data_IF_791651201543
#
_entry.id   IF_791651201543
#
_cell.length_a   1.000
_cell.length_b   1.000
_cell.length_c   1.000
_cell.angle_alpha   90.00
_cell.angle_beta   90.00
_cell.angle_gamma   90.00
#
_symmetry.space_group_name_H-M   'P 1'
#
loop_
_entity.id
_entity.type
_entity.pdbx_description
1 polymer ?
#
# COMPACT_ATOMS: atom_id res chain seq x y z
N UNK A 1 -9.41 -14.28 -33.55
CA UNK A 1 -10.36 -14.54 -32.60
C UNK A 1 -11.09 -15.11 -31.17
N UNK A 2 -9.69 -15.49 -30.70
CA UNK A 2 -9.68 -16.14 -29.62
C UNK A 2 -8.94 -15.21 -28.55
N UNK A 3 -8.55 -14.25 -28.80
CA UNK A 3 -8.24 -13.05 -28.27
C UNK A 3 -9.21 -11.92 -27.38
N UNK A 4 -9.82 -11.84 -28.68
CA UNK A 4 -11.21 -11.05 -28.29
C UNK A 4 -12.35 -11.37 -27.43
N UNK A 5 -12.04 -12.98 -27.84
CA UNK A 5 -13.24 -13.76 -26.74
C UNK A 5 -12.57 -13.66 -25.30
N UNK A 6 -11.39 -14.30 -25.00
CA UNK A 6 -10.83 -14.13 -23.76
C UNK A 6 -10.31 -13.04 -23.26
N UNK A 7 -10.39 -11.46 -23.71
CA UNK A 7 -10.38 -10.27 -23.30
C UNK A 7 -12.05 -10.11 -22.88
N UNK A 8 -13.06 -10.10 -23.39
CA UNK A 8 -14.24 -9.98 -23.42
C UNK A 8 -14.84 -10.75 -22.04
N UNK A 9 -14.80 -12.47 -22.08
CA UNK A 9 -15.04 -13.42 -20.87
C UNK A 9 -14.22 -12.80 -19.86
N UNK A 10 -13.07 -12.30 -19.58
CA UNK A 10 -12.22 -12.16 -18.47
C UNK A 10 -13.11 -10.48 -17.78
N UNK A 11 -13.25 -9.50 -18.63
CA UNK A 11 -14.08 -8.07 -18.92
C UNK A 11 -15.52 -8.45 -18.36
N UNK A 12 -16.25 -9.28 -19.08
CA UNK A 12 -17.36 -9.69 -18.18
C UNK A 12 -17.53 -10.56 -16.87
N UNK A 13 -16.08 -11.88 -16.52
CA UNK A 13 -15.95 -12.00 -15.14
C UNK A 13 -15.52 -11.48 -14.26
N UNK A 14 -14.93 -10.00 -13.96
CA UNK A 14 -14.21 -9.21 -13.63
C UNK A 14 -15.61 -8.22 -13.13
N UNK A 15 -16.28 -7.87 -14.13
CA UNK A 15 -17.62 -7.36 -13.87
C UNK A 15 -18.31 -8.33 -13.34
N UNK A 16 -18.82 -9.46 -13.27
CA UNK A 16 -19.60 -9.87 -12.76
C UNK A 16 -19.42 -10.25 -11.34
N UNK A 17 -17.48 -10.53 -11.16
CA UNK A 17 -17.27 -10.67 -9.42
C UNK A 17 -17.34 -9.33 -8.76
N UNK A 18 -17.09 -7.98 -9.43
CA UNK A 18 -17.13 -6.40 -8.96
C UNK A 18 -18.73 -6.65 -8.48
N UNK A 19 -19.79 -6.71 -9.28
CA UNK A 19 -21.29 -6.56 -8.63
C UNK A 19 -21.54 -7.49 -7.68
N UNK A 20 -20.72 -9.00 -7.55
CA UNK A 20 -21.52 -10.03 -6.59
C UNK A 20 -21.06 -9.46 -5.49
N UNK A 21 -19.56 -8.95 -5.57
CA UNK A 21 -18.55 -8.34 -4.05
C UNK A 21 -19.51 -7.17 -3.31
N UNK A 22 -20.33 -6.63 -4.06
CA UNK A 22 -21.22 -5.55 -3.39
C UNK A 22 -22.58 -5.80 -3.00
N UNK A 23 -22.93 -6.89 -3.51
CA UNK A 23 -24.57 -7.19 -3.77
C UNK A 23 -24.52 -7.78 -2.01
N UNK A 24 -25.39 -7.26 -1.16
CA UNK A 24 -25.73 -7.28 0.65
C UNK A 24 -26.04 -9.30 0.09
N UNK A 25 -26.78 -9.57 -0.32
CA UNK A 25 -27.61 -10.72 -0.41
C UNK A 25 -26.36 -12.06 -1.01
N UNK A 26 -25.41 -11.79 -1.81
CA UNK A 26 -24.70 -12.02 -2.36
C UNK A 26 -23.58 -12.70 -0.65
N UNK A 27 -23.10 -11.82 -0.09
CA UNK A 27 -22.19 -11.45 0.83
C UNK A 27 -22.97 -12.36 2.08
N UNK A 28 -24.00 -11.95 2.37
CA UNK A 28 -24.96 -12.83 3.44
C UNK A 28 -25.16 -14.18 3.10
N UNK A 29 -24.36 -14.82 2.12
CA UNK A 29 -24.64 -16.31 1.66
C UNK A 29 -23.19 -16.93 1.77
N UNK A 30 -22.04 -16.19 1.64
CA UNK A 30 -20.43 -16.28 1.63
C UNK A 30 -20.31 -16.88 3.06
N UNK A 31 -19.67 -18.02 3.19
CA UNK A 31 -18.89 -18.59 4.59
C UNK A 31 -18.60 -17.07 5.19
N UNK A 32 -18.96 -16.64 6.19
CA UNK A 32 -18.34 -15.19 7.37
C UNK A 32 -16.89 -16.25 7.81
N UNK A 33 -15.83 -15.92 7.37
CA UNK A 33 -14.41 -15.95 7.91
C UNK A 33 -14.84 -14.98 9.46
N UNK A 34 -14.99 -15.64 10.39
CA UNK A 34 -14.75 -14.55 11.53
C UNK A 34 -13.62 -15.47 12.35
N UNK A 35 -12.98 -14.09 12.55
CA UNK A 35 -11.62 -14.38 12.83
C UNK A 35 -11.72 -14.58 14.66
N UNK A 36 -12.56 -15.72 15.31
CA UNK A 36 -13.37 -15.61 16.57
C UNK A 36 -12.54 -16.88 17.13
N UNK A 37 -12.19 -16.39 18.64
CA UNK A 37 -10.93 -17.25 19.44
C UNK A 37 -9.62 -16.84 19.68
N UNK A 38 -9.31 -17.80 20.48
CA UNK A 38 -7.62 -17.79 20.68
C UNK A 38 -6.63 -16.81 19.56
N UNK A 39 -6.82 -16.92 18.33
CA UNK A 39 -5.88 -16.69 17.17
C UNK A 39 -6.25 -14.74 16.98
N UNK A 40 -7.09 -14.54 17.50
CA UNK A 40 -8.05 -13.35 16.87
C UNK A 40 -7.31 -12.42 18.34
N UNK A 41 -7.02 -13.08 19.67
CA UNK A 41 -6.87 -12.46 21.08
C UNK A 41 -5.23 -12.13 21.20
N UNK A 42 -4.46 -12.93 20.13
CA UNK A 42 -2.88 -12.60 19.93
C UNK A 42 -2.16 -12.42 19.08
N UNK A 43 -2.26 -14.05 18.28
CA UNK A 43 -1.57 -13.96 16.87
C UNK A 43 -1.83 -12.53 15.77
N UNK A 44 -3.34 -12.35 15.60
CA UNK A 44 -3.73 -11.21 14.82
C UNK A 44 -2.50 -10.02 15.37
N UNK A 45 -3.40 -9.37 16.46
CA UNK A 45 -2.97 -8.31 16.89
C UNK A 45 -1.27 -8.44 16.70
N UNK A 46 -0.46 -9.34 16.95
CA UNK A 46 0.84 -9.50 16.81
C UNK A 46 1.95 -9.26 15.83
N UNK A 47 0.86 -10.13 14.50
CA UNK A 47 0.90 -9.85 13.04
C UNK A 47 0.73 -8.66 12.53
N UNK A 48 -0.03 -8.13 13.01
CA UNK A 48 -0.71 -6.35 12.86
C UNK A 48 0.68 -5.37 12.79
N UNK A 49 0.61 -5.66 14.18
CA UNK A 49 1.95 -5.00 14.56
C UNK A 49 3.86 -4.96 14.19
N UNK A 50 3.84 -6.22 13.92
CA UNK A 50 5.39 -6.38 13.55
C UNK A 50 4.95 -5.87 11.51
N UNK A 51 3.94 -6.13 10.79
CA UNK A 51 3.80 -5.63 9.44
C UNK A 51 3.57 -4.19 9.54
N UNK A 52 3.24 -3.56 10.58
CA UNK A 52 3.29 -2.49 10.67
C UNK A 52 4.86 -2.03 10.92
N UNK A 53 5.18 -2.21 11.81
CA UNK A 53 6.49 -2.11 12.06
C UNK A 53 7.89 -2.41 10.82
N UNK A 54 7.89 -3.67 10.11
CA UNK A 54 8.49 -3.67 8.89
C UNK A 54 7.92 -2.41 7.77
N UNK A 55 6.90 -1.95 8.07
CA UNK A 55 6.32 -0.93 6.95
C UNK A 55 6.53 0.18 6.93
N UNK A 56 6.75 0.30 8.33
CA UNK A 56 7.25 2.02 9.26
C UNK A 56 9.07 2.34 8.24
N UNK A 57 9.73 0.79 8.73
CA UNK A 57 10.82 1.02 8.80
C UNK A 57 11.13 1.14 7.09
N UNK A 58 10.80 0.19 6.55
CA UNK A 58 10.65 0.33 5.00
C UNK A 58 10.31 2.09 4.24
N UNK A 59 9.59 2.29 5.11
CA UNK A 59 9.39 3.49 4.73
C UNK A 59 10.11 5.20 4.75
N UNK A 60 11.03 4.87 6.38
CA UNK A 60 11.57 6.01 6.69
C UNK A 60 13.28 5.35 5.80
N UNK A 61 13.01 4.36 5.86
CA UNK A 61 14.55 3.98 4.51
C UNK A 61 14.48 4.69 3.24
N UNK A 62 13.06 4.17 2.61
CA UNK A 62 12.56 5.07 1.35
C UNK A 62 12.53 6.39 1.68
N UNK A 63 12.70 7.37 2.40
CA UNK A 63 12.48 8.96 2.69
C UNK A 63 13.82 9.45 2.90
N UNK A 64 14.99 8.15 3.60
CA UNK A 64 16.06 8.37 4.03
C UNK A 64 17.01 8.08 2.47
N UNK A 65 16.69 7.13 1.51
CA UNK A 65 17.05 7.23 0.27
C UNK A 65 16.71 8.14 -0.63
N UNK A 66 15.66 8.29 -0.69
CA UNK A 66 15.37 9.71 -1.08
C UNK A 66 16.18 11.08 -0.93
N UNK A 67 16.20 11.01 0.13
CA UNK A 67 17.10 12.45 1.25
C UNK A 67 18.57 12.14 0.74
N UNK A 68 19.03 10.73 0.69
CA UNK A 68 20.23 10.68 0.36
C UNK A 68 20.98 11.15 -1.64
N UNK A 69 19.73 10.49 -1.88
CA UNK A 69 20.01 10.81 -3.75
C UNK A 69 20.29 12.25 -3.92
N UNK A 70 19.40 13.36 -2.85
CA UNK A 70 19.92 14.62 -3.57
C UNK A 70 20.75 15.04 -2.43
N UNK A 71 21.84 14.44 -1.75
CA UNK A 71 22.86 14.91 -1.12
C UNK A 71 24.11 14.51 -1.82
N UNK A 72 24.26 13.64 -2.34
CA UNK A 72 25.61 12.87 -3.86
C UNK A 72 26.02 14.22 -4.33
N UNK A 73 27.35 14.18 -4.58
CA UNK A 73 28.17 15.28 -5.52
C UNK A 73 27.59 15.72 -7.32
N UNK A 74 27.95 16.49 -7.67
CA UNK A 74 27.71 17.18 -9.03
C UNK A 74 28.89 15.67 -9.72
N UNK A 75 27.47 15.15 -10.80
CA UNK A 75 28.50 14.37 -12.07
C UNK A 75 28.47 12.78 -11.53
N UNK A 76 27.44 12.27 -10.18
CA UNK A 76 26.99 11.13 -10.87
C UNK A 76 26.03 10.48 -11.06
N UNK A 77 26.21 9.08 -11.32
CA UNK A 77 24.55 8.75 -12.21
C UNK A 77 23.30 8.78 -11.84
N UNK A 78 23.48 9.49 -10.48
CA UNK A 78 21.98 10.23 -9.63
C UNK A 78 21.50 11.15 -10.65
N UNK A 79 23.20 12.47 -9.89
CA UNK A 79 22.56 13.57 -10.45
C UNK A 79 22.34 13.77 -11.80
N UNK A 80 23.00 12.41 -12.92
CA UNK A 80 22.26 12.82 -14.22
C UNK A 80 20.77 12.46 -14.47
N UNK A 81 20.27 11.76 -14.13
CA UNK A 81 19.11 10.76 -13.36
C UNK A 81 18.20 12.08 -12.76
N UNK A 82 18.16 12.26 -11.68
CA UNK A 82 17.67 13.83 -11.38
C UNK A 82 17.51 14.95 -12.59
N UNK A 83 18.39 15.49 -13.07
CA UNK A 83 18.26 16.39 -14.36
C UNK A 83 17.67 15.63 -15.14
N UNK A 84 17.66 14.81 -16.10
CA UNK A 84 16.69 13.58 -17.02
C UNK A 84 15.07 13.68 -16.54
N UNK A 85 15.19 14.11 -15.45
CA UNK A 85 13.56 13.88 -15.10
C UNK A 85 13.26 15.28 -14.22
N UNK A 86 13.55 16.07 -13.84
CA UNK A 86 13.61 17.19 -13.50
C UNK A 86 12.89 16.91 -12.08
N UNK A 87 13.57 16.46 -11.59
CA UNK A 87 12.68 15.78 -10.22
C UNK A 87 13.71 17.36 -8.96
N UNK A 88 12.58 17.69 -8.48
CA UNK A 88 12.54 18.37 -7.55
C UNK A 88 12.84 18.06 -6.40
N UNK A 89 13.69 18.29 -5.51
CA UNK A 89 13.99 17.48 -4.22
C UNK A 89 12.85 17.95 -3.27
N UNK A 90 12.14 18.75 -3.05
CA UNK A 90 11.51 19.28 -2.25
C UNK A 90 10.11 18.65 -2.59
N UNK A 91 9.93 18.24 -3.36
CA UNK A 91 8.45 17.78 -4.46
C UNK A 91 8.15 16.25 -4.27
N UNK A 92 9.83 15.77 -4.29
CA UNK A 92 10.16 13.77 -4.21
C UNK A 92 10.22 13.93 -2.69
N UNK A 93 10.58 14.40 -1.59
CA UNK A 93 10.21 14.44 -0.32
C UNK A 93 9.04 14.31 0.02
N UNK A 94 8.64 15.39 -0.17
CA UNK A 94 7.09 15.56 0.28
C UNK A 94 6.11 14.27 -0.07
N UNK A 95 5.98 14.15 -1.34
CA UNK A 95 5.77 12.68 -1.98
C UNK A 95 6.02 11.32 -1.29
N UNK A 96 7.44 11.77 -0.73
CA UNK A 96 7.65 10.08 -0.05
C UNK A 96 7.81 10.22 1.55
N UNK A 97 7.31 11.18 1.77
CA UNK A 97 7.01 11.51 3.63
C UNK A 97 5.35 11.41 3.54
N UNK A 98 4.32 11.40 2.56
CA UNK A 98 3.22 11.84 3.01
C UNK A 98 2.56 10.23 3.55
N UNK A 99 2.82 8.91 2.76
CA UNK A 99 2.52 7.57 2.53
C UNK A 99 2.73 7.45 4.14
N UNK A 100 4.11 8.02 4.60
CA UNK A 100 4.75 7.69 6.23
C UNK A 100 3.73 8.41 7.16
N UNK A 101 3.21 9.71 6.78
CA UNK A 101 2.49 10.16 7.69
C UNK A 101 1.05 9.66 7.97
N UNK A 102 0.57 9.42 6.87
CA UNK A 102 -0.87 8.35 6.90
C UNK A 102 -0.60 7.43 7.38
N UNK A 103 0.30 6.54 7.31
CA UNK A 103 0.26 5.56 8.06
C UNK A 103 0.21 5.99 10.00
N UNK A 104 1.15 6.69 10.04
CA UNK A 104 1.01 6.92 11.29
C UNK A 104 0.07 7.87 12.08
N UNK A 105 -0.57 8.21 11.23
CA UNK A 105 -1.86 8.95 11.36
C UNK A 105 -2.85 8.00 12.04
N UNK A 106 -2.84 6.47 10.48
CA UNK A 106 -3.67 5.77 10.77
C UNK A 106 -3.65 5.06 12.57
N UNK A 107 -2.52 4.38 12.09
CA UNK A 107 -2.04 3.82 13.43
C UNK A 107 -2.41 4.62 14.64
N UNK A 108 -2.25 5.84 14.74
CA UNK A 108 -2.94 6.92 15.87
C UNK A 108 -4.15 6.86 16.08
N UNK A 109 -4.88 7.08 15.47
CA UNK A 109 -6.91 6.75 14.93
C UNK A 109 -6.86 5.80 15.57
N UNK A 110 -6.70 4.44 15.06
CA UNK A 110 -6.66 3.08 14.98
C UNK A 110 -6.56 2.95 16.77
N UNK A 111 -5.74 3.20 17.62
CA UNK A 111 -5.04 3.11 18.33
C UNK A 111 -5.87 4.19 19.45
N UNK A 112 -6.57 4.97 19.62
CA UNK A 112 -7.68 6.47 19.72
C UNK A 112 -8.17 5.66 20.14
N UNK A 113 -8.81 5.41 19.10
CA UNK A 113 -10.79 4.71 18.40
C UNK A 113 -10.86 3.13 19.15
N UNK A 114 -10.11 2.78 19.71
CA UNK A 114 -9.82 1.35 21.12
C UNK A 114 -9.79 1.49 22.12
#
# INVERSE_FOLDING_TARGET
>A
MTRYFVTFATLLATIGWLVLSYMPQVAGRLPQLAFDGELAAWPLPLLAALTLLVFVVLQVNLVGATRGMFRHVSGSDEAEAIALFNLARGREIFWTVIPLGSTAMLAFWLWAAR
#
